data_IF_265854741249
#
_entry.id   IF_265854741249
#
_cell.length_a   1.000
_cell.length_b   1.000
_cell.length_c   1.000
_cell.angle_alpha   90.00
_cell.angle_beta   90.00
_cell.angle_gamma   90.00
#
_symmetry.space_group_name_H-M   'P 1'
#
loop_
_entity.id
_entity.type
_entity.pdbx_description
1 polymer ?
#
# COMPACT_ATOMS: atom_id res chain seq x y z
N UNK A 1 8.79 7.40 3.61
CA UNK A 1 9.60 7.24 4.73
C UNK A 1 9.65 6.72 5.90
N UNK A 2 8.56 7.74 6.65
CA UNK A 2 8.48 6.97 8.10
C UNK A 2 8.08 5.67 8.34
N UNK A 3 7.01 5.30 7.78
CA UNK A 3 6.47 4.21 7.89
C UNK A 3 7.38 2.84 7.58
N UNK A 4 8.48 3.21 6.33
CA UNK A 4 9.42 2.18 5.56
C UNK A 4 10.58 1.90 7.25
N UNK A 5 10.97 3.31 7.61
CA UNK A 5 11.66 3.28 8.98
C UNK A 5 10.84 2.39 10.12
N UNK A 6 9.59 2.48 10.11
CA UNK A 6 8.97 2.11 11.10
C UNK A 6 9.03 0.58 11.12
N UNK A 7 8.67 -0.18 10.03
CA UNK A 7 8.59 -1.09 9.10
C UNK A 7 10.14 -1.99 9.33
N UNK A 8 10.93 -0.96 9.05
CA UNK A 8 12.00 -1.60 9.64
C UNK A 8 13.32 -1.84 11.09
N UNK A 9 12.66 -1.03 11.54
CA UNK A 9 13.27 -1.10 13.49
C UNK A 9 11.69 -1.81 14.02
N UNK A 10 10.88 -2.20 13.20
CA UNK A 10 10.24 -3.57 13.75
C UNK A 10 9.34 -4.34 13.11
N UNK A 11 10.55 -5.62 13.12
CA UNK A 11 9.89 -6.68 11.72
C UNK A 11 8.79 -7.52 12.09
N UNK A 12 8.04 -7.19 13.25
CA UNK A 12 7.24 -8.45 13.06
C UNK A 12 5.69 -7.50 12.59
N UNK A 13 6.21 -6.02 12.09
CA UNK A 13 5.20 -5.37 11.04
C UNK A 13 5.10 -5.68 9.88
N UNK A 14 6.46 -6.51 8.98
CA UNK A 14 6.87 -7.08 7.94
C UNK A 14 6.32 -7.95 7.97
N UNK A 15 5.55 -8.68 8.70
CA UNK A 15 5.02 -10.56 8.40
C UNK A 15 3.48 -10.02 7.73
N UNK A 16 3.74 -11.40 7.04
CA UNK A 16 2.13 -11.67 6.34
C UNK A 16 1.72 -13.31 7.16
N UNK A 17 0.52 -12.92 6.79
CA UNK A 17 0.12 -14.66 6.71
C UNK A 17 -0.57 -14.86 5.35
N UNK A 18 0.02 -16.44 5.07
CA UNK A 18 -0.27 -17.44 3.52
C UNK A 18 -0.87 -18.36 4.14
N UNK A 19 -1.75 -19.33 4.02
CA UNK A 19 -1.82 -20.98 4.01
C UNK A 19 -2.06 -21.05 5.83
N UNK A 20 -2.55 -19.91 6.77
CA UNK A 20 -2.79 -20.17 7.97
C UNK A 20 -1.40 -19.98 8.50
N UNK A 21 -0.15 -19.38 8.15
CA UNK A 21 1.16 -19.55 8.52
C UNK A 21 1.84 -18.46 8.39
N UNK A 22 2.44 -17.71 9.42
CA UNK A 22 3.37 -16.25 9.28
C UNK A 22 4.62 -16.94 8.72
N UNK A 23 5.09 -15.75 8.14
CA UNK A 23 5.92 -15.54 7.02
C UNK A 23 6.61 -14.15 7.23
N UNK A 24 8.02 -14.15 7.29
CA UNK A 24 8.81 -12.76 7.32
C UNK A 24 9.22 -12.42 6.06
N UNK A 25 8.90 -11.08 5.28
CA UNK A 25 9.22 -10.56 4.43
C UNK A 25 10.78 -9.85 4.63
N UNK A 26 11.33 -9.87 3.71
CA UNK A 26 13.01 -9.44 3.53
C UNK A 26 12.93 -7.97 3.03
N UNK A 27 12.36 -7.61 2.37
CA UNK A 27 11.81 -6.52 1.87
C UNK A 27 11.12 -5.39 2.19
N UNK A 28 10.92 -4.26 1.99
CA UNK A 28 10.20 -3.45 2.75
C UNK A 28 9.24 -2.72 1.59
N UNK A 29 8.40 -2.90 1.01
CA UNK A 29 7.61 -2.38 -0.49
C UNK A 29 6.45 -1.83 -0.09
N UNK A 30 6.35 -0.70 -0.49
CA UNK A 30 5.13 0.13 -0.75
C UNK A 30 4.15 0.18 -1.68
N UNK A 31 2.99 -0.38 -1.48
CA UNK A 31 2.17 -0.40 -2.88
C UNK A 31 1.04 0.56 -2.58
N UNK A 32 0.38 1.28 -4.05
CA UNK A 32 -0.31 1.88 -4.16
C UNK A 32 -0.80 2.20 -5.44
N UNK A 33 -1.88 2.71 -5.55
CA UNK A 33 -2.93 2.80 -7.16
C UNK A 33 -2.66 4.56 -7.59
N UNK A 34 -2.67 4.58 -8.84
CA UNK A 34 -2.21 5.83 -9.43
C UNK A 34 -3.23 6.19 -10.42
N UNK A 35 -4.08 6.59 -10.64
CA UNK A 35 -4.58 7.22 -11.70
C UNK A 35 -3.99 8.01 -13.17
N UNK A 36 -3.70 7.81 -14.01
CA UNK A 36 -3.49 8.14 -14.88
C UNK A 36 -4.09 9.53 -15.16
N UNK A 37 -4.87 9.98 -15.36
CA UNK A 37 -5.52 11.19 -15.01
C UNK A 37 -6.59 11.82 -13.76
N UNK A 38 -6.60 12.89 -12.97
CA UNK A 38 -7.76 12.97 -12.15
C UNK A 38 -8.96 13.12 -12.61
N UNK A 39 -9.84 11.70 -13.12
CA UNK A 39 -10.90 11.51 -13.83
C UNK A 39 -11.53 10.67 -13.40
N UNK A 40 -12.81 10.76 -12.99
CA UNK A 40 -13.62 9.81 -12.78
C UNK A 40 -13.34 8.14 -13.55
N UNK A 41 -13.16 8.28 -14.76
CA UNK A 41 -12.75 7.22 -15.30
C UNK A 41 -11.75 6.79 -15.42
N UNK A 42 -10.85 7.59 -15.55
CA UNK A 42 -9.22 7.42 -15.73
C UNK A 42 -8.75 6.19 -15.42
N UNK A 43 -7.86 5.94 -15.99
CA UNK A 43 -7.06 4.06 -15.54
C UNK A 43 -6.73 4.16 -14.66
N UNK A 44 -6.50 3.59 -13.62
CA UNK A 44 -5.68 3.04 -12.67
C UNK A 44 -4.51 1.96 -12.86
N UNK A 45 -3.45 2.51 -12.30
CA UNK A 45 -2.20 1.24 -12.33
C UNK A 45 -1.80 1.00 -11.00
N UNK A 46 -1.47 -0.32 -10.79
CA UNK A 46 -0.73 -0.66 -9.64
C UNK A 46 0.61 -0.33 -8.90
N UNK A 47 1.28 0.05 -8.38
CA UNK A 47 2.65 0.57 -8.14
C UNK A 47 2.93 0.21 -7.23
N UNK A 48 3.92 -0.78 -7.23
CA UNK A 48 4.57 -1.06 -6.03
C UNK A 48 6.17 -1.00 -5.94
N UNK A 49 6.76 0.28 -5.10
CA UNK A 49 8.08 0.68 -4.95
C UNK A 49 8.48 0.30 -3.75
N UNK A 50 10.11 -0.44 -3.44
CA UNK A 50 11.13 -0.94 -2.47
C UNK A 50 11.70 -0.17 -1.81
N UNK A 51 11.77 -0.06 -0.48
CA UNK A 51 12.24 0.87 0.33
C UNK A 51 13.67 1.08 -0.17
N UNK A 52 14.35 2.21 -0.12
CA UNK A 52 15.89 2.11 -0.99
C UNK A 52 16.77 2.04 0.77
N UNK A 53 17.85 1.51 0.24
CA UNK A 53 18.62 1.16 1.02
C UNK A 53 19.34 2.22 1.85
N UNK A 54 19.59 3.26 1.53
CA UNK A 54 20.04 4.27 1.98
C UNK A 54 19.02 5.49 2.71
N UNK A 55 17.79 5.13 3.14
CA UNK A 55 17.11 6.12 3.73
C UNK A 55 16.35 7.58 3.11
N UNK A 56 17.30 7.80 2.57
CA UNK A 56 16.92 9.30 2.26
C UNK A 56 15.78 9.77 1.74
N UNK A 57 15.58 10.96 2.20
CA UNK A 57 14.48 11.17 1.73
C UNK A 57 14.04 11.88 -0.24
N UNK A 58 15.42 12.18 -0.35
CA UNK A 58 15.77 12.36 -2.14
C UNK A 58 15.26 11.00 -2.68
N UNK A 59 15.86 9.89 -2.31
CA UNK A 59 16.45 8.63 -3.00
C UNK A 59 14.18 8.14 -2.54
N UNK A 60 13.97 7.83 -1.77
CA UNK A 60 12.65 7.62 -1.40
C UNK A 60 11.56 8.49 -2.72
N UNK A 61 11.89 9.79 -2.73
CA UNK A 61 11.04 10.67 -3.55
C UNK A 61 11.45 10.43 -5.32
N UNK A 62 12.60 10.17 -5.47
CA UNK A 62 12.66 9.72 -7.24
C UNK A 62 12.28 8.55 -7.48
N UNK A 63 12.43 7.23 -6.43
CA UNK A 63 12.04 6.08 -6.73
C UNK A 63 10.36 6.24 -6.48
N UNK A 64 9.66 6.83 -5.85
CA UNK A 64 8.02 6.71 -5.72
C UNK A 64 7.57 7.81 -7.23
N UNK A 65 8.16 8.55 -7.67
CA UNK A 65 7.91 9.92 -8.95
C UNK A 65 8.28 8.86 -9.37
N UNK A 66 9.47 8.52 -10.19
CA UNK A 66 9.73 8.06 -11.18
C UNK A 66 8.98 6.34 -11.88
N UNK A 67 8.48 5.32 -10.13
CA UNK A 67 7.20 4.75 -10.35
C UNK A 67 6.02 5.13 -10.94
N UNK A 68 5.32 6.07 -9.86
CA UNK A 68 4.33 7.00 -10.77
C UNK A 68 4.10 7.26 -12.27
N UNK A 69 5.17 7.97 -13.02
CA UNK A 69 5.24 7.76 -14.17
C UNK A 69 5.78 7.03 -15.26
N UNK A 70 6.37 5.86 -14.44
CA UNK A 70 6.17 4.37 -15.36
C UNK A 70 5.40 4.37 -15.42
N UNK A 71 4.63 3.85 -14.34
CA UNK A 71 2.88 3.38 -14.53
C UNK A 71 1.75 4.50 -15.34
N UNK A 72 2.18 5.77 -15.63
CA UNK A 72 1.48 6.65 -16.26
C UNK A 72 1.93 6.45 -17.90
N UNK A 73 3.14 6.08 -18.14
CA UNK A 73 3.48 5.93 -19.46
C UNK A 73 3.72 4.73 -20.46
N UNK A 74 4.46 3.71 -19.86
CA UNK A 74 4.60 2.54 -20.44
C UNK A 74 3.19 1.84 -20.29
N UNK A 75 3.55 0.59 -21.50
CA UNK A 75 2.46 -0.25 -21.62
C UNK A 75 2.04 -1.06 -20.34
N UNK A 76 1.06 -1.92 -19.75
CA UNK A 76 1.22 -2.78 -18.74
C UNK A 76 2.05 -3.63 -19.33
N UNK A 77 2.64 -4.11 -17.69
CA UNK A 77 3.15 -5.32 -17.93
C UNK A 77 3.14 -5.62 -16.45
N UNK A 78 3.42 -7.71 -15.88
CA UNK A 78 2.97 -7.71 -14.44
C UNK A 78 1.34 -7.99 -14.26
N UNK A 79 1.12 -7.76 -13.25
CA UNK A 79 -0.45 -7.50 -12.62
C UNK A 79 -1.21 -6.78 -13.52
N UNK A 80 -0.18 -5.84 -14.21
CA UNK A 80 -1.50 -4.45 -15.00
C UNK A 80 -1.87 -5.09 -15.66
N UNK A 81 -0.70 -5.76 -16.47
CA UNK A 81 -0.91 -6.61 -18.16
C UNK A 81 -1.98 -7.53 -17.88
N UNK A 82 -1.74 -8.30 -16.77
CA UNK A 82 -3.13 -9.55 -16.70
C UNK A 82 -4.00 -8.81 -16.43
N UNK A 83 -4.55 -7.77 -15.77
CA UNK A 83 -5.80 -6.98 -15.32
C UNK A 83 -6.42 -6.59 -17.11
N UNK A 84 -5.43 -6.36 -17.81
CA UNK A 84 -5.83 -5.42 -19.01
C UNK A 84 -6.56 -6.90 -20.45
N UNK A 85 -6.19 -7.80 -20.13
CA UNK A 85 -6.18 -8.97 -20.45
C UNK A 85 -7.45 -9.62 -20.34
N UNK A 86 -7.44 -9.66 -18.82
CA UNK A 86 -8.28 -10.59 -17.98
C UNK A 86 -10.16 -9.51 -18.53
N UNK A 87 -10.33 -8.38 -18.66
CA UNK A 87 -11.02 -7.21 -18.51
C UNK A 87 -12.00 -7.41 -20.36
N UNK A 88 -11.29 -8.30 -20.98
CA UNK A 88 -11.92 -9.01 -22.51
C UNK A 88 -12.70 -10.47 -22.03
N UNK A 89 -12.21 -11.07 -21.14
CA UNK A 89 -12.67 -12.46 -20.73
C UNK A 89 -13.65 -12.40 -19.98
N UNK A 90 -14.55 -13.57 -20.89
CA UNK A 90 -16.04 -14.04 -19.88
C UNK A 90 -16.28 -14.72 -18.99
N UNK A 91 -17.38 -13.94 -17.74
CA UNK A 91 -17.04 -14.21 -16.19
C UNK A 91 -17.09 -15.54 -16.06
N UNK A 92 -17.63 -16.52 -16.78
CA UNK A 92 -17.54 -18.04 -16.49
C UNK A 92 -15.52 -18.13 -16.30
N UNK A 93 -14.84 -17.43 -17.16
CA UNK A 93 -13.42 -17.89 -17.34
C UNK A 93 -12.70 -16.88 -16.02
N UNK A 94 -13.36 -15.61 -15.91
CA UNK A 94 -12.74 -15.38 -14.59
C UNK A 94 -12.75 -15.60 -13.32
N UNK A 95 -14.32 -16.06 -13.23
CA UNK A 95 -14.34 -16.95 -11.83
C UNK A 95 -13.42 -18.31 -11.67
N UNK A 96 -12.80 -19.00 -12.89
CA UNK A 96 -12.69 -20.00 -12.52
C UNK A 96 -10.77 -19.29 -12.55
N UNK A 97 -10.27 -18.43 -12.63
CA UNK A 97 -8.95 -18.00 -13.14
C UNK A 97 -8.94 -17.32 -11.63
N UNK A 98 -9.92 -16.41 -11.08
CA UNK A 98 -9.60 -16.22 -9.70
C UNK A 98 -9.96 -17.22 -8.74
N UNK A 99 -10.72 -18.31 -8.81
CA UNK A 99 -10.71 -19.71 -7.98
C UNK A 99 -9.40 -20.32 -7.88
N UNK A 100 -8.66 -20.35 -8.90
CA UNK A 100 -7.43 -21.06 -8.70
C UNK A 100 -6.51 -20.42 -8.12
N UNK A 101 -6.41 -19.07 -8.63
CA UNK A 101 -5.37 -17.84 -7.95
C UNK A 101 -5.72 -17.96 -6.59
N UNK A 102 -7.10 -18.01 -5.92
CA UNK A 102 -7.17 -18.12 -5.06
C UNK A 102 -6.23 -19.49 -3.59
N UNK A 103 -6.62 -20.35 -4.90
CA UNK A 103 -5.74 -21.51 -4.08
C UNK A 103 -4.26 -21.61 -4.32
N UNK A 104 -4.19 -20.79 -4.85
CA UNK A 104 -2.20 -20.67 -5.55
C UNK A 104 -1.70 -19.62 -4.47
N UNK A 105 -2.79 -18.77 -4.00
CA UNK A 105 -2.47 -17.82 -2.64
C UNK A 105 -2.56 -18.40 -1.86
N UNK A 106 -3.55 -19.45 -1.39
CA UNK A 106 -3.03 -20.33 0.00
C UNK A 106 -1.88 -21.18 0.39
N UNK A 107 -1.73 -21.11 -0.86
CA UNK A 107 -0.09 -22.84 -1.14
C UNK A 107 1.14 -21.82 -1.09
N UNK A 108 0.78 -20.25 -1.46
CA UNK A 108 1.71 -19.34 -1.56
C UNK A 108 2.69 -19.50 -3.19
N UNK A 109 1.99 -20.09 -4.05
CA UNK A 109 2.73 -19.99 -5.21
C UNK A 109 1.99 -19.11 -6.41
N UNK A 110 1.44 -18.24 -5.68
CA UNK A 110 1.40 -17.40 -7.21
C UNK A 110 2.58 -16.72 -8.03
N UNK A 111 2.65 -16.77 -8.78
CA UNK A 111 3.46 -16.22 -10.30
C UNK A 111 3.97 -14.88 -9.53
N UNK A 112 5.37 -14.72 -9.39
CA UNK A 112 5.92 -13.26 -9.25
C UNK A 112 5.56 -12.44 -10.49
N UNK A 113 5.42 -12.64 -11.26
CA UNK A 113 5.24 -11.45 -11.98
C UNK A 113 3.41 -10.90 -11.82
N UNK A 114 2.61 -11.73 -11.11
CA UNK A 114 1.37 -11.32 -11.00
C UNK A 114 1.82 -10.80 -9.30
N UNK A 115 2.90 -10.98 -8.57
CA UNK A 115 2.72 -10.55 -7.42
C UNK A 115 3.74 -9.27 -7.18
N UNK A 116 4.87 -9.17 -7.99
CA UNK A 116 5.84 -7.97 -8.33
C UNK A 116 5.06 -6.55 -7.50
N UNK A 117 4.06 -6.74 -9.05
CA UNK A 117 3.13 -5.29 -9.07
C UNK A 117 1.89 -5.19 -8.53
N UNK A 118 1.61 -6.09 -7.99
CA UNK A 118 0.35 -5.82 -6.88
C UNK A 118 0.74 -5.48 -5.44
N UNK A 119 0.12 -4.28 -5.29
CA UNK A 119 0.08 -3.39 -3.86
C UNK A 119 -0.47 -4.41 -2.73
N UNK A 120 -1.24 -5.76 -3.29
CA UNK A 120 -1.92 -6.56 -2.09
C UNK A 120 -1.29 -7.36 -1.37
N UNK A 121 0.50 -7.69 -2.28
CA UNK A 121 1.29 -8.27 -1.85
C UNK A 121 2.31 -7.46 -1.47
N UNK A 122 2.13 -6.08 -1.17
CA UNK A 122 2.96 -5.40 -0.56
C UNK A 122 3.40 -5.26 0.86
N UNK A 123 4.32 -4.55 1.66
CA UNK A 123 4.38 -4.77 3.19
C UNK A 123 3.39 -3.40 3.44
N UNK A 124 3.13 -2.75 3.01
CA UNK A 124 2.20 -1.29 3.24
C UNK A 124 1.40 -0.94 2.03
N UNK A 125 0.05 -0.58 2.23
CA UNK A 125 -0.79 -0.28 0.80
C UNK A 125 -0.79 1.18 1.51
N UNK A 126 -1.10 2.24 0.56
CA UNK A 126 -0.76 3.83 0.50
C UNK A 126 -2.19 3.81 -0.16
N UNK A 127 -2.86 4.93 0.20
CA UNK A 127 -3.39 5.62 -0.63
C UNK A 127 -3.77 7.34 -0.07
N UNK A 128 -3.33 8.39 -1.12
CA UNK A 128 -3.28 9.51 -0.58
C UNK A 128 -5.06 10.03 -1.09
N UNK A 129 -5.68 10.48 -0.07
CA UNK A 129 -6.91 10.94 -0.39
C UNK A 129 -7.04 13.08 -0.09
N UNK A 130 -6.16 13.06 0.17
CA UNK A 130 -5.50 14.79 0.11
C UNK A 130 -5.34 14.91 -1.16
N UNK A 131 -5.19 14.41 -2.03
CA UNK A 131 -4.78 14.63 -3.33
C UNK A 131 -6.43 14.94 -3.99
N UNK A 132 -7.49 14.87 -3.49
CA UNK A 132 -9.00 14.76 -3.70
C UNK A 132 -9.35 15.86 -2.97
N UNK A 133 -8.76 15.98 -1.61
CA UNK A 133 -9.22 16.96 -0.90
C UNK A 133 -10.27 16.25 0.32
N UNK A 134 -9.81 15.01 0.11
CA UNK A 134 -10.66 13.99 1.32
C UNK A 134 -10.08 13.86 2.85
N UNK A 135 -10.83 13.71 3.63
CA UNK A 135 -10.10 13.51 4.77
C UNK A 135 -9.61 11.59 5.14
N UNK A 136 -8.84 11.47 5.75
CA UNK A 136 -8.32 10.25 6.18
C UNK A 136 -9.41 9.30 6.40
N UNK A 137 -9.79 8.29 5.96
CA UNK A 137 -10.79 7.05 6.10
C UNK A 137 -10.04 5.83 6.73
N UNK A 138 -10.58 5.21 7.27
CA UNK A 138 -9.92 3.57 7.55
C UNK A 138 -10.78 2.97 6.43
N UNK A 139 -9.37 2.02 5.87
CA UNK A 139 -10.03 1.27 4.92
C UNK A 139 -10.07 -0.61 5.89
N UNK A 140 -10.85 -1.58 5.50
CA UNK A 140 -10.63 -2.49 5.34
C UNK A 140 -9.08 -3.00 4.87
N UNK A 141 -8.68 -4.31 5.05
CA UNK A 141 -7.82 -5.10 4.52
C UNK A 141 -8.66 -6.21 3.40
N UNK A 142 -8.19 -6.04 2.07
CA UNK A 142 -8.35 -7.15 1.68
C UNK A 142 -8.33 -8.81 1.61
N UNK A 143 -9.00 -9.68 1.27
CA UNK A 143 -9.14 -10.81 1.61
C UNK A 143 -8.17 -11.43 0.67
N UNK A 144 -7.87 -11.02 -0.38
CA UNK A 144 -6.56 -11.34 -1.17
C UNK A 144 -4.95 -10.48 -0.80
N UNK A 145 -4.37 -11.50 -1.41
CA UNK A 145 -2.77 -11.19 -1.35
C UNK A 145 -2.39 -11.14 0.19
N UNK A 146 -0.98 -10.59 0.67
CA UNK A 146 -0.54 -10.77 1.71
C UNK A 146 -0.38 -9.67 2.97
N UNK A 147 -1.30 -8.32 2.08
CA UNK A 147 -0.79 -7.04 2.53
C UNK A 147 -1.48 -7.11 3.84
N UNK A 148 -1.16 -6.56 4.79
CA UNK A 148 -0.86 -6.39 6.58
C UNK A 148 -1.12 -4.72 7.08
N UNK A 149 -1.08 -3.72 6.18
CA UNK A 149 -1.07 -2.73 6.96
C UNK A 149 -1.68 -1.52 5.78
N UNK A 150 -2.46 -1.00 5.63
CA UNK A 150 -3.19 -0.36 4.97
C UNK A 150 -3.29 1.13 5.68
N UNK A 151 -2.89 1.85 4.88
CA UNK A 151 -2.25 3.56 5.15
C UNK A 151 -3.21 4.42 4.54
N UNK A 152 -4.49 5.16 4.71
CA UNK A 152 -4.96 6.15 4.41
C UNK A 152 -4.32 8.05 5.05
N UNK A 153 -3.67 8.76 3.52
CA UNK A 153 -3.23 10.12 4.11
C UNK A 153 -4.26 10.98 3.52
N UNK A 154 -4.94 11.59 4.47
CA UNK A 154 -5.87 12.69 4.45
C UNK A 154 -5.22 14.26 3.72
N UNK A 155 -6.34 15.12 3.84
CA UNK A 155 -5.76 16.71 3.43
C UNK A 155 -5.02 17.43 4.16
N UNK A 156 -4.42 18.11 4.04
CA UNK A 156 -3.36 18.89 4.62
C UNK A 156 -4.39 19.83 5.17
N UNK A 157 -4.04 20.28 6.46
CA UNK A 157 -5.20 21.20 7.06
C UNK A 157 -4.17 22.43 7.66
N UNK A 158 -3.99 23.51 8.11
CA UNK A 158 -4.28 24.35 9.62
C UNK A 158 -4.50 23.89 9.98
N UNK A 159 -4.24 23.82 11.80
CA UNK A 159 -4.61 23.87 12.98
C UNK A 159 -4.09 24.64 13.90
N UNK A 160 -4.34 25.13 14.99
CA UNK A 160 -4.13 26.02 15.61
C UNK A 160 -4.05 24.92 17.13
N UNK A 161 -2.60 25.16 17.51
CA UNK A 161 -2.05 24.23 18.98
C UNK A 161 -1.54 25.10 19.95
N UNK A 162 -2.00 24.82 20.82
CA UNK A 162 -1.80 25.55 22.20
C UNK A 162 -1.18 25.11 22.91
N UNK A 163 -0.21 24.90 23.20
CA UNK A 163 1.15 24.95 24.01
C UNK A 163 0.76 24.79 25.31
N UNK A 164 1.76 23.57 26.51
CA UNK A 164 1.14 24.24 27.92
C UNK A 164 1.13 25.10 28.39
N UNK A 165 2.14 26.45 27.79
CA UNK A 165 2.55 27.60 28.30
C UNK A 165 1.66 28.81 28.03
N UNK A 166 0.61 28.32 27.21
CA UNK A 166 -0.72 29.10 26.51
C UNK A 166 -0.13 29.54 25.74
N UNK A 167 0.71 29.55 24.82
CA UNK A 167 1.40 30.03 23.65
C UNK A 167 0.57 29.26 22.32
N UNK A 168 0.11 30.34 21.45
CA UNK A 168 -0.76 29.36 20.01
C UNK A 168 0.06 29.22 19.21
N UNK A 169 0.29 28.40 17.79
CA UNK A 169 1.02 28.53 17.58
C UNK A 169 0.23 27.65 16.10
N UNK A 170 0.13 28.03 15.09
CA UNK A 170 -0.54 27.28 13.82
C UNK A 170 0.37 26.53 12.75
N UNK A 171 -0.07 25.00 13.27
CA UNK A 171 0.77 24.19 11.74
C UNK A 171 0.00 23.79 11.16
N UNK A 172 0.40 22.77 10.18
CA UNK A 172 0.27 22.32 9.03
C UNK A 172 0.10 20.58 9.65
N UNK A 173 -0.96 20.59 9.74
CA UNK A 173 -1.53 18.97 9.98
C UNK A 173 -2.18 17.97 8.84
N UNK A 174 -2.04 16.86 8.94
CA UNK A 174 -2.52 16.00 8.47
C UNK A 174 -3.21 14.49 9.04
N UNK A 175 -4.02 14.47 8.67
CA UNK A 175 -4.76 12.89 9.86
C UNK A 175 -4.69 11.75 8.98
N UNK A 176 -3.93 10.70 9.31
CA UNK A 176 -3.42 9.45 8.89
C UNK A 176 -4.67 8.26 9.64
N UNK A 177 -5.47 7.64 8.60
CA UNK A 177 -6.03 6.69 9.14
C UNK A 177 -5.15 5.11 8.96
N UNK A 178 -5.00 4.19 9.85
CA UNK A 178 -4.10 3.22 9.72
C UNK A 178 -5.27 2.04 10.07
N UNK A 179 -4.88 0.78 9.17
CA UNK A 179 -5.41 -0.53 9.38
C UNK A 179 -4.59 -1.02 9.23
N UNK A 180 -4.67 -2.14 10.57
CA UNK A 180 -3.55 -3.41 10.74
C UNK A 180 -4.23 -4.72 10.99
N UNK A 181 -3.61 -5.74 10.87
CA UNK A 181 -3.90 -7.06 10.46
C UNK A 181 -3.08 -8.01 11.75
N UNK A 182 -4.44 -7.54 13.13
CA UNK A 182 -3.46 -7.98 14.43
C UNK A 182 -3.34 -9.37 14.53
N UNK A 183 -3.60 -10.48 13.56
CA UNK A 183 -3.08 -11.70 13.57
C UNK A 183 -1.42 -11.73 13.30
N UNK A 184 -0.81 -10.51 12.74
CA UNK A 184 0.80 -10.16 12.43
C UNK A 184 1.20 -9.79 13.90
N UNK A 185 1.06 -9.18 14.52
CA UNK A 185 1.33 -8.59 15.59
C UNK A 185 0.41 -8.22 16.50
N UNK A 186 0.33 -7.57 18.16
CA UNK A 186 -0.63 -7.52 18.69
C UNK A 186 -0.76 -6.05 19.46
N UNK A 187 -1.66 -5.44 19.42
CA UNK A 187 -2.12 -4.18 19.49
C UNK A 187 -1.52 -3.23 19.94
N UNK A 188 -0.44 -4.01 21.55
CA UNK A 188 0.33 -3.64 22.29
C UNK A 188 1.85 -2.91 21.57
N UNK A 189 2.24 -3.93 20.39
CA UNK A 189 3.42 -4.04 19.21
C UNK A 189 2.98 -2.94 18.44
N UNK A 190 1.89 -2.80 18.39
CA UNK A 190 1.55 -1.43 17.09
C UNK A 190 1.23 -0.44 17.50
N UNK A 191 0.52 -0.29 18.69
CA UNK A 191 0.81 1.32 19.53
C UNK A 191 2.20 1.53 20.03
N UNK A 192 2.67 0.53 20.27
CA UNK A 192 4.57 0.92 20.41
C UNK A 192 5.02 1.62 19.09
N UNK A 193 4.68 1.38 18.10
CA UNK A 193 5.61 1.00 16.57
C UNK A 193 5.24 2.46 15.89
N UNK A 194 3.88 3.05 16.23
CA UNK A 194 3.45 4.29 15.70
C UNK A 194 3.44 5.62 16.42
#
# INVERSE_FOLDING_TARGET
MAVAKTVYFRPDLNRYISGRRYYQRYDITLGFVAKKRFEDHSEERLVVATAPEDWTLTAVTHQVVGKVHQARTEKSGGANGAMDILKHLPRWFLMLFFRILKILDFYGKVPDELREDDPNFASVFLTNLGSISCPSVYHHLNNYGTNSIMIAIGTLRKEEKIAPDGSRSVRDMVDIGITLDERVADGFYFGRSL
#
